data_IF_114130509254
#
_entry.id   IF_114130509254
#
_cell.length_a   1.000
_cell.length_b   1.000
_cell.length_c   1.000
_cell.angle_alpha   90.00
_cell.angle_beta   90.00
_cell.angle_gamma   90.00
#
_symmetry.space_group_name_H-M   'P 1'
#
loop_
_entity.id
_entity.type
_entity.pdbx_description
1 polymer ?
#
# COMPACT_ATOMS: atom_id res chain seq x y z
N UNK A 1 -36.49 9.44 4.88
CA UNK A 1 -34.95 8.87 5.25
C UNK A 1 -34.91 9.01 7.22
N UNK A 2 -35.52 8.02 7.94
CA UNK A 2 -35.41 8.55 9.26
C UNK A 2 -34.22 8.18 9.94
N UNK A 3 -33.65 9.79 10.84
CA UNK A 3 -32.29 9.99 11.50
C UNK A 3 -32.71 8.67 13.09
N UNK A 4 -32.20 7.63 12.66
CA UNK A 4 -32.50 6.74 13.85
C UNK A 4 -30.92 6.93 15.09
N UNK A 5 -31.74 7.65 15.94
CA UNK A 5 -31.17 7.73 17.12
C UNK A 5 -32.24 7.29 18.19
N UNK A 6 -31.92 5.07 17.91
CA UNK A 6 -32.38 4.59 18.52
C UNK A 6 -31.73 4.62 20.41
N UNK A 7 -32.77 5.00 21.18
CA UNK A 7 -32.33 4.92 22.53
C UNK A 7 -31.90 3.93 23.11
N UNK A 8 -31.93 2.75 22.60
CA UNK A 8 -31.44 1.25 23.35
C UNK A 8 -29.97 1.36 23.33
N UNK A 9 -29.25 1.83 22.05
CA UNK A 9 -27.76 1.72 21.71
C UNK A 9 -26.76 3.03 22.67
N UNK A 10 -27.50 3.88 22.81
CA UNK A 10 -26.92 5.12 23.86
C UNK A 10 -26.24 4.29 25.12
N UNK A 11 -26.98 3.75 25.45
CA UNK A 11 -26.49 3.33 26.95
C UNK A 11 -25.54 2.19 27.07
N UNK A 12 -24.63 1.73 26.29
CA UNK A 12 -23.88 0.67 25.69
C UNK A 12 -22.63 1.13 24.82
N UNK A 13 -22.65 2.01 24.50
CA UNK A 13 -21.85 2.83 23.61
C UNK A 13 -20.75 2.97 24.25
N UNK A 14 -18.91 2.64 23.78
CA UNK A 14 -18.21 3.47 24.33
C UNK A 14 -18.39 4.59 23.94
N UNK A 15 -17.22 5.18 25.15
CA UNK A 15 -17.30 7.08 25.29
C UNK A 15 -16.86 7.56 24.16
N UNK A 16 -15.86 6.90 23.00
CA UNK A 16 -15.18 7.30 21.63
C UNK A 16 -16.40 7.06 20.72
N UNK A 17 -17.33 6.38 20.57
CA UNK A 17 -18.93 7.04 19.70
C UNK A 17 -19.70 7.63 20.40
N UNK A 18 -19.67 7.88 21.46
CA UNK A 18 -20.88 7.95 22.37
C UNK A 18 -20.66 9.80 21.56
N UNK A 19 -19.70 10.41 21.32
CA UNK A 19 -19.10 12.21 20.74
C UNK A 19 -20.13 12.05 19.02
N UNK A 20 -19.88 10.99 18.29
CA UNK A 20 -19.75 11.03 17.01
C UNK A 20 -21.61 10.84 17.04
N UNK A 21 -22.06 9.67 17.84
CA UNK A 21 -23.52 9.09 17.79
C UNK A 21 -24.16 10.64 18.25
N UNK A 22 -24.01 11.61 19.35
CA UNK A 22 -24.56 12.96 19.70
C UNK A 22 -24.83 13.73 18.60
N UNK A 23 -23.51 13.67 17.79
CA UNK A 23 -23.86 14.84 16.73
C UNK A 23 -24.71 14.59 15.63
N UNK A 24 -25.41 12.84 15.79
CA UNK A 24 -26.83 12.38 14.69
C UNK A 24 -25.92 11.94 13.44
N UNK A 25 -24.53 11.55 13.14
CA UNK A 25 -23.32 11.46 12.41
C UNK A 25 -24.15 9.88 11.98
N UNK A 26 -24.67 9.43 12.33
CA UNK A 26 -25.56 8.07 11.91
C UNK A 26 -26.93 7.45 11.52
N UNK A 27 -26.60 6.69 9.98
CA UNK A 27 -28.09 5.98 9.81
C UNK A 27 -27.99 4.34 9.69
N UNK A 28 -28.80 3.85 10.28
CA UNK A 28 -28.99 2.44 10.39
C UNK A 28 -29.74 1.68 8.80
N UNK A 29 -29.02 1.60 8.13
CA UNK A 29 -29.50 0.84 6.95
C UNK A 29 -29.71 -0.69 6.82
N UNK A 30 -30.47 -1.56 6.71
CA UNK A 30 -30.81 -3.02 6.52
C UNK A 30 -29.43 -3.73 7.53
N UNK A 31 -29.81 -3.07 8.63
CA UNK A 31 -28.82 -3.54 10.00
C UNK A 31 -27.58 -3.40 9.99
N UNK A 32 -27.00 -2.55 8.99
CA UNK A 32 -26.04 -1.95 8.79
C UNK A 32 -25.82 -0.54 9.36
N UNK A 33 -24.69 -0.12 9.94
CA UNK A 33 -24.35 1.25 10.64
C UNK A 33 -23.60 2.36 9.42
N UNK A 34 -24.20 3.48 9.06
CA UNK A 34 -23.29 3.94 8.37
C UNK A 34 -23.45 5.46 9.06
N UNK A 35 -21.73 5.92 8.62
CA UNK A 35 -21.37 7.21 9.08
C UNK A 35 -21.70 8.14 8.29
N UNK A 36 -22.32 9.15 8.20
CA UNK A 36 -22.52 10.57 7.70
C UNK A 36 -21.67 11.49 8.22
N UNK A 37 -20.91 12.70 7.22
CA UNK A 37 -20.22 13.48 7.21
C UNK A 37 -21.14 14.64 6.12
N UNK A 38 -20.69 15.48 5.94
CA UNK A 38 -20.52 16.68 5.27
C UNK A 38 -21.07 16.24 3.81
N UNK A 39 -19.96 15.54 3.29
CA UNK A 39 -20.41 15.17 1.89
C UNK A 39 -20.01 13.63 1.57
N UNK A 40 -19.76 12.54 3.02
CA UNK A 40 -19.51 11.41 2.61
C UNK A 40 -20.29 10.46 3.60
N UNK A 41 -21.06 9.64 3.33
CA UNK A 41 -21.82 8.65 4.05
C UNK A 41 -21.19 7.31 3.69
N UNK A 42 -20.26 6.22 4.54
CA UNK A 42 -19.13 5.49 4.82
C UNK A 42 -19.56 4.53 5.78
N UNK A 43 -19.61 2.77 5.71
CA UNK A 43 -19.91 1.84 6.64
C UNK A 43 -19.11 2.35 7.82
N UNK A 44 -19.76 2.24 9.26
CA UNK A 44 -19.03 2.51 10.83
C UNK A 44 -19.02 1.04 11.12
N UNK A 45 -17.39 0.33 11.22
CA UNK A 45 -17.27 -0.43 11.68
C UNK A 45 -17.61 -0.68 13.28
N UNK A 46 -17.74 -1.87 13.81
CA UNK A 46 -17.61 -1.61 15.42
C UNK A 46 -16.80 -3.08 15.90
N UNK A 47 -16.71 -4.46 15.14
CA UNK A 47 -16.08 -5.16 15.22
C UNK A 47 -14.36 -5.30 14.78
N UNK A 48 -13.28 -5.52 15.03
CA UNK A 48 -12.26 -5.37 15.53
C UNK A 48 -11.53 -6.69 14.24
N UNK A 49 -12.13 -7.47 14.35
CA UNK A 49 -12.08 -8.41 13.49
C UNK A 49 -12.35 -8.07 11.85
N UNK A 50 -13.21 -7.36 11.72
CA UNK A 50 -13.43 -6.73 10.38
C UNK A 50 -12.60 -5.33 10.18
N UNK A 51 -12.57 -4.57 11.16
CA UNK A 51 -11.24 -3.57 10.99
C UNK A 51 -10.25 -4.03 10.38
N UNK A 52 -9.65 -5.19 11.03
CA UNK A 52 -8.54 -5.38 10.53
C UNK A 52 -8.20 -6.54 9.16
N UNK A 53 -8.94 -6.55 8.88
CA UNK A 53 -9.73 -7.30 7.64
C UNK A 53 -9.43 -6.00 6.26
N UNK A 54 -9.94 -5.10 6.87
CA UNK A 54 -9.99 -4.25 6.15
C UNK A 54 -8.86 -3.19 5.89
N UNK A 55 -8.11 -3.35 6.88
CA UNK A 55 -6.46 -2.66 7.01
C UNK A 55 -6.03 -3.68 6.11
N UNK A 56 -6.00 -5.04 6.42
CA UNK A 56 -4.78 -5.77 5.55
C UNK A 56 -5.44 -5.36 3.85
N UNK A 57 -6.67 -5.13 3.52
CA UNK A 57 -7.04 -5.09 2.22
C UNK A 57 -6.66 -3.94 1.58
N UNK A 58 -7.21 -3.05 2.61
CA UNK A 58 -6.41 -1.36 2.32
C UNK A 58 -5.22 -1.25 1.77
N UNK A 59 -3.96 -2.06 2.80
CA UNK A 59 -2.30 -1.85 2.63
C UNK A 59 -2.14 -3.38 1.63
N UNK A 60 -2.72 -4.13 1.61
CA UNK A 60 -2.21 -5.02 0.79
C UNK A 60 -2.54 -5.20 -0.59
N UNK A 61 -3.31 -4.33 -1.46
CA UNK A 61 -3.81 -3.84 -2.59
C UNK A 61 -2.61 -4.20 -4.27
N UNK A 62 -2.70 -5.30 -4.81
CA UNK A 62 -1.52 -5.87 -5.24
C UNK A 62 -1.32 -4.75 -6.66
N UNK A 63 -2.28 -3.95 -6.35
CA UNK A 63 -2.08 -2.59 -7.90
C UNK A 63 -0.99 -1.22 -7.26
N UNK A 64 -0.30 -2.02 -6.27
CA UNK A 64 0.55 -0.22 -5.61
C UNK A 64 1.28 -0.75 -4.98
N UNK A 65 2.77 -0.71 -5.90
CA UNK A 65 4.07 -0.59 -4.97
C UNK A 65 4.14 0.50 -4.00
N UNK A 66 5.08 -0.10 -3.12
CA UNK A 66 5.28 1.13 -2.15
C UNK A 66 3.80 1.36 -1.36
N UNK A 67 2.55 1.02 -1.12
CA UNK A 67 2.00 2.28 -0.24
C UNK A 67 2.40 3.07 1.36
N UNK A 68 2.26 4.33 0.54
CA UNK A 68 2.50 5.31 2.16
C UNK A 68 1.90 4.92 2.86
N UNK A 69 1.58 4.97 3.78
CA UNK A 69 0.17 5.18 5.12
C UNK A 69 -0.87 5.91 4.51
N UNK A 70 -0.32 6.89 4.08
CA UNK A 70 -1.26 8.43 3.45
C UNK A 70 -2.34 7.55 2.32
N UNK A 71 -2.06 6.62 1.36
CA UNK A 71 -2.85 6.06 0.14
C UNK A 71 -3.46 5.00 1.40
N UNK A 72 -3.53 4.47 2.10
CA UNK A 72 -4.12 3.66 3.23
C UNK A 72 -5.01 4.32 4.02
N UNK A 73 -4.79 5.48 4.09
CA UNK A 73 -5.81 6.59 5.32
C UNK A 73 -7.06 7.18 3.82
N UNK A 74 -6.66 7.36 3.02
CA UNK A 74 -7.39 7.96 1.88
C UNK A 74 -8.49 6.72 1.27
N UNK A 75 -8.17 5.61 1.18
CA UNK A 75 -8.87 4.52 1.13
C UNK A 75 -9.92 3.94 2.47
N UNK A 76 -9.40 3.66 3.43
CA UNK A 76 -10.01 3.94 4.41
C UNK A 76 -11.01 4.70 4.58
N UNK A 77 -10.78 6.05 4.43
CA UNK A 77 -11.60 7.18 4.49
C UNK A 77 -12.73 7.17 3.70
N UNK A 78 -12.36 6.39 2.74
CA UNK A 78 -13.79 6.90 1.26
C UNK A 78 -14.53 5.69 1.52
N UNK A 79 -13.98 4.17 2.30
CA UNK A 79 -15.07 3.36 2.41
C UNK A 79 -15.66 3.06 3.83
N UNK A 80 -14.74 3.20 5.30
CA UNK A 80 -15.31 2.72 5.85
C UNK A 80 -14.66 3.76 7.30
N UNK A 81 -15.69 3.91 8.37
CA UNK A 81 -15.27 4.80 9.41
C UNK A 81 -15.16 4.40 10.97
N UNK A 82 -14.49 4.58 11.80
CA UNK A 82 -15.03 4.03 13.47
C UNK A 82 -13.89 4.78 14.38
N UNK A 83 -14.12 4.95 15.58
CA UNK A 83 -13.27 6.05 16.16
C UNK A 83 -11.55 5.75 16.29
N UNK A 84 -11.10 6.37 16.24
CA UNK A 84 -9.40 6.44 16.00
C UNK A 84 -8.93 5.71 15.07
N UNK A 85 -9.77 5.50 13.89
CA UNK A 85 -8.91 4.75 13.03
C UNK A 85 -7.93 5.41 11.96
N UNK A 86 -7.92 6.64 11.81
CA UNK A 86 -6.25 6.99 11.83
C UNK A 86 -5.25 6.49 12.59
N UNK A 87 -5.19 6.74 13.85
CA UNK A 87 -4.28 5.80 14.99
C UNK A 87 -4.07 4.41 14.12
N UNK A 88 -5.20 3.64 14.63
CA UNK A 88 -4.98 1.81 14.02
C UNK A 88 -4.46 1.87 12.61
N UNK A 89 -4.70 2.94 11.66
CA UNK A 89 -4.11 3.09 10.15
C UNK A 89 -2.55 2.92 10.32
N UNK A 90 -2.05 4.05 10.99
CA UNK A 90 -0.96 4.10 11.34
C UNK A 90 -0.02 3.37 12.07
N UNK A 91 -0.83 2.62 13.02
CA UNK A 91 -0.15 1.74 13.85
C UNK A 91 0.70 0.67 13.39
N UNK A 92 -0.42 0.06 12.11
CA UNK A 92 -1.21 -0.75 11.44
C UNK A 92 0.16 -0.66 10.24
N UNK A 93 0.68 0.33 9.54
CA UNK A 93 0.99 0.54 8.80
C UNK A 93 2.53 0.63 9.25
N UNK A 94 2.88 0.77 10.45
CA UNK A 94 4.05 1.21 11.03
C UNK A 94 4.39 -0.48 11.71
N UNK A 95 3.76 -1.28 12.43
CA UNK A 95 3.90 -2.44 12.28
C UNK A 95 4.23 -3.54 11.03
N UNK A 96 3.66 -3.34 10.01
CA UNK A 96 3.63 -4.17 8.89
C UNK A 96 5.13 -3.32 8.08
N UNK A 97 5.76 -1.97 8.09
CA UNK A 97 6.69 -1.98 8.38
C UNK A 97 7.84 -2.46 8.77
N UNK A 98 7.74 -2.38 10.06
CA UNK A 98 9.09 -3.42 10.86
C UNK A 98 8.82 -4.90 10.82
N UNK A 99 7.99 -5.64 10.36
CA UNK A 99 7.67 -7.28 9.98
C UNK A 99 8.13 -6.96 8.53
N UNK A 100 8.24 -6.30 7.64
CA UNK A 100 9.01 -6.01 6.10
C UNK A 100 10.32 -5.86 6.29
N UNK A 101 10.64 -5.09 7.50
CA UNK A 101 12.37 -4.86 7.61
C UNK A 101 12.81 -6.06 8.16
N UNK A 102 12.38 -6.38 8.95
CA UNK A 102 12.82 -7.63 10.01
C UNK A 102 12.44 -9.02 9.18
N UNK A 103 11.67 -9.11 8.35
CA UNK A 103 11.64 -10.35 7.59
C UNK A 103 11.89 -10.07 6.07
N UNK A 104 12.64 -8.88 5.93
CA UNK A 104 14.09 -8.57 4.70
C UNK A 104 14.80 -9.91 4.80
N UNK A 105 14.61 -11.04 4.30
CA UNK A 105 15.35 -12.15 4.59
C UNK A 105 17.06 -11.12 3.82
N UNK A 106 17.82 -11.31 4.57
CA UNK A 106 19.04 -11.12 4.40
C UNK A 106 19.50 -12.35 4.17
N UNK A 107 19.43 -12.91 3.23
CA UNK A 107 19.88 -13.72 2.51
C UNK A 107 20.98 -12.64 2.10
N UNK A 108 22.39 -13.06 2.99
CA UNK A 108 23.78 -12.40 2.10
C UNK A 108 23.48 -13.21 0.95
N UNK A 109 24.13 -12.24 -0.48
CA UNK A 109 24.50 -12.20 -1.59
C UNK A 109 24.84 -13.76 -1.99
N UNK A 110 24.32 -14.72 -1.85
CA UNK A 110 25.07 -16.18 -2.00
C UNK A 110 24.98 -16.36 -2.79
N UNK A 111 25.90 -16.16 -3.69
CA UNK A 111 26.50 -16.12 -5.14
C UNK A 111 28.02 -15.36 -4.84
N UNK A 112 28.65 -16.55 -5.01
CA UNK A 112 30.41 -15.57 -5.54
C UNK A 112 30.21 -15.53 -6.98
N UNK A 113 30.28 -14.02 -7.15
CA UNK A 113 30.14 -13.02 -8.58
C UNK A 113 30.68 -14.01 -9.43
N UNK A 114 29.69 -14.91 -10.43
CA UNK A 114 30.03 -15.35 -11.51
C UNK A 114 31.03 -14.58 -12.33
N UNK A 115 32.39 -14.98 -12.83
CA UNK A 115 32.86 -14.03 -13.46
C UNK A 115 32.28 -14.32 -14.86
N UNK A 116 31.59 -13.31 -15.65
CA UNK A 116 31.24 -13.59 -16.86
C UNK A 116 32.54 -13.56 -18.05
N UNK A 117 32.91 -14.73 -18.49
CA UNK A 117 34.07 -15.53 -19.23
C UNK A 117 34.06 -13.92 -20.71
N UNK A 118 35.22 -13.49 -20.92
CA UNK A 118 35.10 -12.64 -21.92
C UNK A 118 34.57 -12.98 -23.76
N UNK A 119 33.60 -12.77 -24.09
CA UNK A 119 33.27 -13.37 -25.16
C UNK A 119 34.65 -13.30 -26.22
N UNK A 120 34.96 -14.29 -27.24
CA UNK A 120 36.06 -14.72 -27.97
C UNK A 120 36.04 -14.44 -29.22
N UNK A 121 34.71 -13.98 -29.70
CA UNK A 121 34.42 -13.42 -31.10
C UNK A 121 33.46 -12.42 -31.02
N UNK A 122 33.19 -11.37 -32.05
CA UNK A 122 32.17 -10.60 -32.01
C UNK A 122 30.61 -11.35 -31.77
N UNK A 123 29.89 -10.75 -31.76
CA UNK A 123 28.11 -11.62 -31.59
C UNK A 123 27.74 -12.40 -30.36
N UNK A 124 28.82 -13.33 -29.97
CA UNK A 124 29.10 -14.29 -28.80
C UNK A 124 28.27 -13.99 -28.03
N UNK A 125 28.07 -12.90 -27.24
CA UNK A 125 27.04 -13.15 -26.61
C UNK A 125 26.24 -11.25 -26.34
N UNK A 126 24.76 -11.46 -26.47
CA UNK A 126 24.22 -10.20 -26.86
C UNK A 126 23.09 -9.70 -25.14
N UNK A 127 23.10 -9.04 -24.59
CA UNK A 127 22.54 -8.22 -23.41
C UNK A 127 21.77 -7.82 -23.84
N UNK A 128 19.85 -7.77 -24.02
CA UNK A 128 18.65 -7.08 -24.32
C UNK A 128 18.56 -7.03 -23.20
N UNK A 129 18.38 -5.33 -22.34
CA UNK A 129 17.54 -5.14 -21.14
C UNK A 129 16.25 -3.98 -21.86
N UNK A 130 15.11 -3.84 -21.34
CA UNK A 130 14.37 -3.02 -21.30
C UNK A 130 13.91 -2.05 -20.42
N UNK A 131 14.65 -0.76 -20.92
CA UNK A 131 14.64 0.08 -20.13
C UNK A 131 13.20 0.67 -19.96
N UNK A 132 12.24 1.09 -18.55
CA UNK A 132 10.56 1.42 -18.86
C UNK A 132 11.21 2.72 -19.26
N UNK A 133 10.01 3.65 -20.56
CA UNK A 133 10.29 4.86 -20.77
C UNK A 133 10.30 5.92 -19.48
N UNK A 134 10.90 6.47 -19.03
CA UNK A 134 10.78 7.62 -18.22
C UNK A 134 10.37 8.78 -19.65
N UNK A 135 9.23 9.66 -19.48
CA UNK A 135 9.26 10.45 -20.69
C UNK A 135 10.63 11.30 -20.95
N UNK A 136 10.60 11.71 -22.16
CA UNK A 136 11.89 12.71 -22.93
C UNK A 136 13.40 12.23 -22.67
N UNK A 137 13.33 12.23 -24.69
CA UNK A 137 14.67 11.79 -25.44
C UNK A 137 15.16 10.39 -25.32
N UNK A 138 14.38 9.87 -26.80
CA UNK A 138 15.29 8.11 -26.74
C UNK A 138 16.72 8.80 -27.63
N UNK A 139 17.27 8.50 -26.74
CA UNK A 139 18.77 7.46 -27.45
C UNK A 139 18.88 6.50 -27.48
N UNK A 140 19.38 5.70 -28.72
CA UNK A 140 19.22 4.16 -28.55
C UNK A 140 20.80 4.08 -28.86
N UNK A 141 21.27 3.90 -27.19
CA UNK A 141 22.97 3.67 -27.24
C UNK A 141 23.28 1.96 -27.11
N UNK A 142 23.45 1.65 -28.10
CA UNK A 142 24.51 0.23 -28.51
C UNK A 142 25.20 0.14 -27.97
N UNK A 143 25.77 -0.45 -26.86
CA UNK A 143 27.51 -0.16 -26.66
C UNK A 143 28.28 -1.30 -26.89
N UNK A 144 29.01 -1.04 -27.84
CA UNK A 144 29.64 -1.94 -29.02
C UNK A 144 30.95 -2.04 -27.98
N UNK A 145 31.68 -3.23 -27.34
CA UNK A 145 32.35 -3.10 -26.23
C UNK A 145 33.45 -3.46 -27.79
N UNK A 146 34.31 -2.92 -28.71
CA UNK A 146 35.56 -3.28 -29.47
C UNK A 146 36.61 -4.36 -29.17
N UNK A 147 36.95 -5.40 -29.24
CA UNK A 147 38.23 -5.64 -28.69
C UNK A 147 39.40 -4.90 -29.51
N UNK A 148 40.31 -4.56 -28.22
CA UNK A 148 41.14 -3.22 -28.46
C UNK A 148 42.41 -3.87 -30.33
N UNK A 149 41.76 -2.27 -30.47
CA UNK A 149 43.22 -1.95 -31.75
C UNK A 149 44.57 -1.98 -31.10
N UNK A 150 45.30 -3.01 -32.11
CA UNK A 150 46.55 -2.98 -31.80
C UNK A 150 47.56 -1.59 -32.34
N UNK A 151 48.17 -1.16 -31.24
CA UNK A 151 48.80 -0.16 -31.70
C UNK A 151 49.68 -0.75 -32.56
N UNK A 152 50.26 -0.51 -33.57
CA UNK A 152 51.50 -0.22 -34.63
C UNK A 152 52.68 0.09 -34.30
N UNK A 153 53.70 -0.27 -34.19
CA UNK A 153 55.27 0.30 -33.91
C UNK A 153 55.14 1.62 -34.60
#
# INVERSE_FOLDING_TARGET
>A
MQDCKDPSISSKIDETWKKAYDEGRFHLLDGILYHRTKNTCVMALTDRTQINIILHECHYSVAAGHLSEDRTLERVKTWCWWPNWKKDVAEYCQTCCRFQKANRVTSKKFGMMIQILEPKSPWEIVHISRRRPNLQCVSLEVYFTYPNRPQLS
#
